data_IF_267518496470
#
_entry.id   IF_267518496470
#
_cell.length_a   1.000
_cell.length_b   1.000
_cell.length_c   1.000
_cell.angle_alpha   90.00
_cell.angle_beta   90.00
_cell.angle_gamma   90.00
#
_symmetry.space_group_name_H-M   'P 1'
#
loop_
_entity.id
_entity.type
_entity.pdbx_description
1 polymer ?
#
# COMPACT_ATOMS: atom_id res chain seq x y z
N UNK A 1 8.66 -1.03 7.11
CA UNK A 1 10.27 -1.64 6.81
C UNK A 1 11.11 -1.87 5.53
N UNK A 2 10.30 -2.83 5.67
CA UNK A 2 10.67 -3.91 4.45
C UNK A 2 10.36 -2.96 2.81
N UNK A 3 9.33 -2.02 2.46
CA UNK A 3 9.36 -1.40 1.69
C UNK A 3 10.43 -0.13 1.21
N UNK A 4 10.48 0.53 2.28
CA UNK A 4 12.00 1.11 2.25
C UNK A 4 13.19 1.09 2.72
N UNK A 5 13.48 -0.52 3.21
CA UNK A 5 14.53 -1.02 3.28
C UNK A 5 14.86 -1.35 1.85
N UNK A 6 13.71 -1.79 0.46
CA UNK A 6 14.08 -2.51 -1.06
C UNK A 6 14.26 -0.95 -1.40
N UNK A 7 13.22 0.12 -0.97
CA UNK A 7 13.78 1.76 -2.17
C UNK A 7 13.73 2.73 -0.92
N UNK A 8 15.02 3.44 -0.36
CA UNK A 8 15.43 3.61 0.28
C UNK A 8 14.91 4.94 0.32
N UNK A 9 14.87 5.64 -1.44
CA UNK A 9 14.56 7.24 -1.83
C UNK A 9 13.25 6.97 -2.02
N UNK A 10 12.44 6.20 -1.91
CA UNK A 10 10.84 6.27 -2.61
C UNK A 10 9.95 7.18 -0.81
N UNK A 11 9.42 7.84 -1.40
CA UNK A 11 8.88 9.03 -0.35
C UNK A 11 7.64 7.93 0.23
N UNK A 12 7.58 8.53 1.60
CA UNK A 12 6.40 8.37 2.37
C UNK A 12 5.68 8.55 1.95
N UNK A 13 4.67 9.39 1.05
CA UNK A 13 3.66 9.49 0.01
C UNK A 13 3.07 8.48 -1.25
N UNK A 14 4.70 7.55 -1.34
CA UNK A 14 4.78 7.10 -2.91
C UNK A 14 4.66 5.38 -2.29
N UNK A 15 5.17 5.19 -0.83
CA UNK A 15 4.94 4.21 -0.12
C UNK A 15 3.57 4.29 0.41
N UNK A 16 2.77 4.98 0.82
CA UNK A 16 1.74 4.95 1.12
C UNK A 16 0.35 4.46 0.11
N UNK A 17 0.75 5.45 -1.24
CA UNK A 17 0.24 4.91 -2.51
C UNK A 17 0.30 3.85 -2.88
N UNK A 18 1.18 3.46 -2.65
CA UNK A 18 1.80 2.10 -3.46
C UNK A 18 0.60 0.91 -1.96
N UNK A 19 1.09 0.98 -1.22
CA UNK A 19 0.37 -0.01 -0.27
C UNK A 19 -1.08 0.31 -0.41
N UNK A 20 -1.63 1.49 -0.29
CA UNK A 20 -3.59 1.67 -0.83
C UNK A 20 -4.08 0.88 -2.25
N UNK A 21 -2.72 1.24 -2.87
CA UNK A 21 -3.75 0.67 -4.68
C UNK A 21 -3.40 -0.58 -4.78
N UNK A 22 -2.50 -1.14 -3.75
CA UNK A 22 -2.61 -2.77 -4.12
C UNK A 22 -3.22 -3.16 -2.70
N UNK A 23 -3.66 -3.44 -2.16
CA UNK A 23 -4.57 -3.47 -0.97
C UNK A 23 -5.75 -4.20 -1.45
N UNK A 24 -6.30 -5.74 -0.91
CA UNK A 24 -7.38 -5.92 -1.00
C UNK A 24 -8.27 -5.37 0.11
N UNK A 25 -9.55 -4.94 -0.92
CA UNK A 25 -10.28 -4.16 -0.06
C UNK A 25 -10.82 -5.48 0.37
N UNK A 26 -11.19 -5.27 2.00
CA UNK A 26 -12.11 -6.41 2.52
C UNK A 26 -13.17 -5.61 2.75
N UNK A 27 -13.86 -4.53 2.70
CA UNK A 27 -15.13 -3.79 2.93
C UNK A 27 -15.63 -3.07 2.04
N UNK A 28 -16.30 -2.30 2.15
CA UNK A 28 -17.24 -1.01 0.77
C UNK A 28 -16.03 -1.03 -0.03
N UNK A 29 -16.07 -0.85 -1.13
CA UNK A 29 -15.39 -0.32 -2.48
C UNK A 29 -14.64 0.78 -1.85
N UNK A 30 -12.93 0.86 -1.83
CA UNK A 30 -12.08 2.19 -1.78
C UNK A 30 -12.15 1.60 0.32
N UNK A 31 -11.37 3.28 0.33
CA UNK A 31 -11.32 3.28 1.94
C UNK A 31 -12.76 3.43 2.70
N UNK A 32 -12.29 2.71 4.06
CA UNK A 32 -13.58 2.43 5.04
C UNK A 32 -12.75 2.86 6.11
N UNK A 33 -13.61 2.99 7.44
CA UNK A 33 -13.15 3.14 8.57
C UNK A 33 -12.76 2.04 9.55
N UNK A 34 -13.03 1.07 8.93
CA UNK A 34 -12.89 0.00 9.57
C UNK A 34 -11.82 -0.76 9.30
N UNK A 35 -11.43 -0.77 8.27
CA UNK A 35 -10.39 -1.98 7.51
C UNK A 35 -9.36 -0.71 6.51
N UNK A 36 -9.59 0.12 6.08
CA UNK A 36 -8.90 1.30 5.37
C UNK A 36 -8.90 0.85 4.01
N UNK A 37 -7.55 0.91 3.32
CA UNK A 37 -7.71 0.07 1.88
C UNK A 37 -8.12 -1.25 1.98
N UNK A 38 -7.99 -1.65 3.00
CA UNK A 38 -8.35 -3.67 3.19
C UNK A 38 -6.97 -4.05 3.83
N UNK A 39 -6.45 -5.16 3.18
CA UNK A 39 -5.85 -6.49 3.29
C UNK A 39 -4.53 -5.81 2.44
N UNK A 40 -3.16 -5.47 3.19
CA UNK A 40 -2.09 -4.92 2.17
C UNK A 40 -1.56 -6.03 1.59
N UNK A 41 -0.92 -6.26 0.56
CA UNK A 41 -0.33 -6.61 -0.25
C UNK A 41 1.17 -6.22 -0.68
N UNK A 42 2.16 -6.72 0.43
CA UNK A 42 3.70 -6.20 0.56
C UNK A 42 4.53 -6.49 -0.62
N UNK A 43 4.06 -7.65 -1.59
CA UNK A 43 4.78 -8.20 -2.71
C UNK A 43 4.40 -6.81 -3.88
N UNK A 44 3.40 -7.00 -3.91
CA UNK A 44 2.49 -6.04 -5.19
C UNK A 44 3.16 -4.60 -5.16
N UNK A 45 2.75 -3.89 -3.39
CA UNK A 45 3.24 -2.66 -3.04
C UNK A 45 4.93 -2.70 -3.12
N UNK A 46 5.65 -3.46 -3.20
CA UNK A 46 7.13 -3.41 -3.12
C UNK A 46 7.03 -3.54 -5.28
N UNK A 47 6.72 -4.27 -6.08
CA UNK A 47 6.70 -3.68 -7.45
C UNK A 47 5.37 -2.54 -7.75
N UNK A 48 5.02 -2.05 -7.27
CA UNK A 48 4.32 -0.90 -7.56
C UNK A 48 4.90 0.19 -8.24
N UNK A 49 4.55 0.92 -9.31
CA UNK A 49 5.04 2.06 -9.88
C UNK A 49 4.66 3.00 -9.68
N UNK A 50 5.25 3.97 -9.17
CA UNK A 50 4.63 5.74 -8.47
C UNK A 50 3.54 5.98 -9.41
#
# INVERSE_FOLDING_TARGET
ANLIHAAPERSADDIEKALATTARDLGPKGRDNDFGFGLLDIKAAQTAKE
#
